data_IF_885579968985
#
_entry.id   IF_885579968985
#
_cell.length_a   1.000
_cell.length_b   1.000
_cell.length_c   1.000
_cell.angle_alpha   90.00
_cell.angle_beta   90.00
_cell.angle_gamma   90.00
#
_symmetry.space_group_name_H-M   'P 1'
#
loop_
_entity.id
_entity.type
_entity.pdbx_description
1 polymer ?
#
# COMPACT_ATOMS: atom_id res chain seq x y z
N UNK A 1 5.16 22.24 -2.27
CA UNK A 1 4.43 23.14 -3.16
C UNK A 1 5.69 24.06 -4.60
N UNK A 2 5.36 23.73 -6.00
CA UNK A 2 5.66 24.40 -6.47
C UNK A 2 4.57 24.75 -7.17
N UNK A 3 5.54 26.37 -8.15
CA UNK A 3 4.11 26.91 -8.23
C UNK A 3 3.12 27.29 -8.62
N UNK A 4 2.60 27.38 -6.72
CA UNK A 4 1.30 27.32 -6.59
C UNK A 4 0.59 26.06 -6.11
N UNK A 5 1.40 24.99 -6.70
CA UNK A 5 0.29 23.82 -6.87
C UNK A 5 1.08 22.33 -5.57
N UNK A 6 -0.03 21.92 -5.47
CA UNK A 6 0.41 21.17 -4.21
C UNK A 6 0.61 19.75 -5.00
N UNK A 7 1.56 18.16 -4.42
CA UNK A 7 1.62 17.29 -5.07
C UNK A 7 1.68 16.33 -3.50
N UNK A 8 1.44 15.12 -3.92
CA UNK A 8 1.29 14.14 -3.52
C UNK A 8 2.63 13.52 -3.47
N UNK A 9 3.67 13.44 -3.13
CA UNK A 9 5.24 12.93 -2.90
C UNK A 9 5.48 11.76 -2.40
N UNK A 10 6.14 11.07 -2.59
CA UNK A 10 6.80 10.16 -1.70
C UNK A 10 8.51 11.06 -1.65
N UNK A 11 9.52 10.71 -0.80
CA UNK A 11 11.04 11.56 -0.80
C UNK A 11 11.45 10.40 -0.01
N UNK A 12 12.74 10.69 -0.52
CA UNK A 12 13.77 9.56 -0.21
C UNK A 12 14.99 10.43 0.25
N UNK A 13 14.89 10.04 1.44
CA UNK A 13 16.17 10.31 2.71
C UNK A 13 17.34 9.47 2.79
N UNK A 14 18.46 10.40 2.82
CA UNK A 14 19.68 9.54 3.29
C UNK A 14 20.51 10.32 4.15
N UNK A 15 21.02 9.86 5.33
CA UNK A 15 21.82 10.65 6.17
C UNK A 15 21.21 12.00 6.89
N UNK A 16 19.81 11.78 6.47
CA UNK A 16 19.04 13.28 7.26
C UNK A 16 18.62 14.40 6.23
N UNK A 17 18.87 13.85 4.72
CA UNK A 17 18.92 15.09 4.37
C UNK A 17 17.64 14.19 2.89
N UNK A 18 17.06 15.03 2.12
CA UNK A 18 16.46 14.27 1.11
C UNK A 18 16.84 15.05 -0.20
N UNK A 19 17.30 13.49 -1.04
CA UNK A 19 18.09 13.52 -1.95
C UNK A 19 17.31 13.47 -3.64
N UNK A 20 15.97 13.05 -3.20
CA UNK A 20 15.23 12.75 -4.16
C UNK A 20 13.86 13.21 -4.15
N UNK A 21 12.86 13.16 -4.97
CA UNK A 21 11.62 12.66 -4.30
C UNK A 21 11.09 12.89 -5.99
N UNK A 22 9.08 11.95 -5.66
CA UNK A 22 8.82 11.37 -6.54
C UNK A 22 7.23 12.21 -6.70
N UNK A 23 6.90 13.07 -7.45
CA UNK A 23 5.37 13.16 -7.42
C UNK A 23 4.27 12.07 -8.27
N UNK A 24 3.66 11.72 -7.54
CA UNK A 24 2.47 10.64 -7.77
C UNK A 24 1.87 11.42 -9.15
N UNK A 25 1.80 10.44 -10.51
CA UNK A 25 1.20 10.77 -11.68
C UNK A 25 0.12 10.46 -12.01
N UNK A 26 -0.78 9.30 -11.12
CA UNK A 26 -2.06 9.02 -11.47
C UNK A 26 -3.21 9.59 -9.82
N UNK A 27 -3.56 10.41 -10.12
CA UNK A 27 -4.95 10.74 -9.18
C UNK A 27 -5.90 10.20 -9.37
N UNK A 28 -6.47 9.34 -8.56
CA UNK A 28 -7.89 8.85 -8.49
C UNK A 28 -8.64 9.58 -8.31
N UNK A 29 -10.41 9.65 -9.08
CA UNK A 29 -11.29 10.45 -8.87
C UNK A 29 -12.65 9.72 -8.35
N UNK A 30 -12.20 8.29 -8.46
CA UNK A 30 -13.33 7.45 -7.87
C UNK A 30 -13.57 7.15 -7.05
N UNK A 31 -14.92 6.26 -6.42
CA UNK A 31 -15.17 5.65 -5.09
C UNK A 31 -15.18 6.89 -3.79
N UNK A 32 -13.87 6.77 -3.22
CA UNK A 32 -13.77 7.48 -2.22
C UNK A 32 -12.84 8.46 -2.03
N UNK A 33 -12.19 8.63 -3.46
CA UNK A 33 -11.02 9.56 -3.79
C UNK A 33 -11.24 10.61 -4.59
N UNK A 34 -11.01 11.66 -4.24
CA UNK A 34 -11.37 13.03 -5.25
C UNK A 34 -9.70 13.72 -4.76
N UNK A 35 -8.49 12.94 -5.71
CA UNK A 35 -7.31 13.54 -5.47
C UNK A 35 -7.14 14.69 -6.28
N UNK A 36 -7.42 15.02 -7.30
CA UNK A 36 -7.05 16.14 -8.64
C UNK A 36 -7.74 17.36 -8.04
N UNK A 37 -8.77 17.48 -7.27
CA UNK A 37 -9.39 18.32 -6.61
C UNK A 37 -8.50 18.94 -5.83
N UNK A 38 -7.11 18.48 -5.15
CA UNK A 38 -6.26 19.54 -4.33
C UNK A 38 -4.83 18.77 -4.64
N UNK A 39 -4.43 17.90 -5.69
CA UNK A 39 -3.25 17.66 -6.11
C UNK A 39 -3.21 17.90 -7.38
N UNK A 40 -1.90 18.36 -8.13
CA UNK A 40 -1.85 18.15 -9.22
C UNK A 40 -0.50 17.23 -9.75
N UNK A 41 -0.96 16.30 -11.06
CA UNK A 41 -0.49 15.22 -11.34
C UNK A 41 1.24 15.43 -11.84
N UNK A 42 2.07 14.75 -11.33
CA UNK A 42 3.31 14.58 -11.67
C UNK A 42 3.56 14.02 -13.24
N UNK A 43 4.39 14.36 -13.91
CA UNK A 43 5.13 13.93 -15.19
C UNK A 43 5.99 13.68 -15.19
N UNK A 44 6.99 12.93 -14.63
CA UNK A 44 8.57 12.93 -14.36
C UNK A 44 8.05 11.10 -13.48
N UNK A 45 8.86 10.14 -13.98
CA UNK A 45 9.34 9.03 -13.04
C UNK A 45 10.69 9.76 -12.26
N UNK A 46 10.54 8.57 -10.92
CA UNK A 46 11.92 8.50 -9.96
C UNK A 46 12.58 7.07 -10.44
N UNK A 47 13.37 7.18 -10.59
CA UNK A 47 14.71 5.69 -10.08
C UNK A 47 16.10 6.69 -9.48
N UNK A 48 15.55 5.97 -7.99
CA UNK A 48 17.19 6.09 -7.33
C UNK A 48 17.79 5.07 -7.20
N UNK A 49 19.57 5.17 -6.88
CA UNK A 49 20.36 4.19 -6.58
C UNK A 49 20.82 3.65 -5.49
N UNK A 50 20.37 2.64 -4.86
CA UNK A 50 20.42 2.55 -3.63
C UNK A 50 21.73 1.43 -3.29
N UNK A 51 22.78 1.55 -2.63
CA UNK A 51 23.41 0.41 -2.25
C UNK A 51 22.91 -0.98 -1.67
N UNK A 52 22.37 -2.05 -2.59
CA UNK A 52 22.32 -3.50 -2.04
C UNK A 52 23.38 -4.21 -2.34
N UNK A 53 23.48 -4.70 -1.00
CA UNK A 53 24.72 -5.89 -0.91
C UNK A 53 26.15 -5.48 -1.58
N UNK A 54 26.32 -4.59 -1.36
CA UNK A 54 27.92 -3.72 -2.19
C UNK A 54 27.72 -3.38 -3.74
N UNK A 55 26.14 -3.56 -4.45
CA UNK A 55 25.69 -3.28 -6.02
C UNK A 55 24.94 -1.66 -5.93
N UNK A 56 24.83 -1.10 -7.00
CA UNK A 56 24.03 0.15 -6.44
C UNK A 56 23.10 -0.74 -7.51
N UNK A 57 21.91 -0.62 -7.01
CA UNK A 57 20.84 -1.24 -7.46
C UNK A 57 19.41 0.08 -7.90
N UNK A 58 18.87 -0.16 -9.13
CA UNK A 58 17.86 0.98 -9.64
C UNK A 58 16.92 1.04 -8.49
N UNK A 59 15.66 1.65 -8.18
CA UNK A 59 14.61 1.67 -7.74
C UNK A 59 13.75 2.55 -8.54
N UNK A 60 12.73 2.18 -9.46
CA UNK A 60 11.63 3.08 -9.41
C UNK A 60 10.86 3.10 -8.14
N UNK A 61 10.25 4.34 -7.94
CA UNK A 61 9.70 4.38 -7.34
C UNK A 61 8.20 4.91 -7.81
N UNK A 62 6.74 4.54 -7.20
CA UNK A 62 5.27 4.31 -7.65
C UNK A 62 4.83 5.10 -6.57
N UNK A 63 3.50 5.64 -6.07
CA UNK A 63 2.76 5.95 -5.47
C UNK A 63 1.10 5.11 -5.74
N UNK A 64 0.90 4.51 -4.80
CA UNK A 64 -0.20 4.13 -4.53
C UNK A 64 -1.31 3.94 -5.72
N UNK A 65 -1.65 4.83 -6.52
CA UNK A 65 -2.61 4.91 -8.10
C UNK A 65 -1.90 4.31 -9.16
N UNK A 66 -0.78 4.85 -8.83
CA UNK A 66 0.57 4.37 -9.99
C UNK A 66 0.45 3.07 -10.37
N UNK A 67 -0.24 1.88 -9.85
CA UNK A 67 -0.30 0.40 -10.07
C UNK A 67 -1.23 0.47 -10.69
N UNK A 68 -2.69 1.14 -10.56
CA UNK A 68 -3.87 0.84 -11.23
C UNK A 68 -3.89 1.55 -12.32
N UNK A 69 -2.99 1.93 -13.25
CA UNK A 69 -2.90 2.21 -14.38
C UNK A 69 -3.45 1.75 -15.58
N UNK A 70 -4.51 0.25 -15.52
CA UNK A 70 -5.14 0.07 -16.41
C UNK A 70 -6.22 0.86 -17.46
N UNK A 71 -7.12 1.74 -16.56
CA UNK A 71 -7.82 2.97 -16.98
C UNK A 71 -7.08 4.18 -17.89
N UNK A 72 -5.48 4.19 -17.73
CA UNK A 72 -5.01 5.35 -17.95
C UNK A 72 -3.97 4.48 -19.01
N UNK A 73 -3.94 5.81 -20.30
CA UNK A 73 -3.25 5.68 -21.37
C UNK A 73 -1.92 5.43 -21.21
N UNK A 74 -1.44 4.75 -19.89
CA UNK A 74 0.59 4.89 -19.49
C UNK A 74 0.54 3.28 -19.03
N UNK A 75 1.70 2.58 -19.02
CA UNK A 75 2.30 1.57 -18.48
C UNK A 75 3.43 2.05 -17.38
N UNK A 76 3.00 2.75 -16.09
CA UNK A 76 4.39 2.97 -15.33
C UNK A 76 5.20 1.86 -15.11
N UNK A 77 4.56 0.69 -14.69
CA UNK A 77 5.58 0.15 -14.32
C UNK A 77 6.77 -0.74 -16.04
N UNK A 78 6.10 -0.77 -16.75
CA UNK A 78 7.13 -0.79 -18.40
C UNK A 78 7.73 0.68 -18.69
N UNK A 79 7.48 1.75 -18.56
CA UNK A 79 8.25 3.14 -19.31
C UNK A 79 9.79 2.88 -17.76
N UNK A 80 9.11 2.78 -16.48
CA UNK A 80 10.06 2.29 -15.15
C UNK A 80 11.18 1.58 -15.66
N UNK A 81 10.97 -0.10 -15.83
CA UNK A 81 11.90 -0.95 -16.57
C UNK A 81 12.69 -0.63 -17.71
N UNK A 82 12.16 0.43 -18.76
CA UNK A 82 12.52 1.10 -19.87
C UNK A 82 13.67 2.17 -19.66
N UNK A 83 13.36 2.34 -18.60
CA UNK A 83 14.32 3.62 -18.02
C UNK A 83 15.48 3.29 -17.29
N UNK A 84 15.92 1.44 -17.02
CA UNK A 84 16.40 1.10 -16.06
C UNK A 84 16.15 0.24 -14.85
N UNK A 85 15.16 0.87 -14.26
CA UNK A 85 14.84 0.16 -13.43
C UNK A 85 15.17 -1.59 -12.72
N UNK A 86 15.87 -1.48 -11.74
CA UNK A 86 16.20 -2.96 -11.06
C UNK A 86 14.82 -3.57 -10.68
N UNK A 87 13.79 -2.66 -9.47
CA UNK A 87 12.92 -3.32 -8.76
C UNK A 87 12.06 -1.87 -8.53
N UNK A 88 10.99 -2.00 -8.83
CA UNK A 88 9.88 -0.99 -8.57
C UNK A 88 9.03 -1.59 -7.34
N UNK A 89 9.14 -0.50 -6.32
CA UNK A 89 8.40 0.10 -5.03
C UNK A 89 7.47 1.04 -5.41
N UNK A 90 6.16 0.53 -4.50
CA UNK A 90 4.94 1.18 -4.49
C UNK A 90 4.64 1.28 -3.20
N UNK A 91 4.27 2.47 -2.78
CA UNK A 91 4.17 2.68 -1.53
C UNK A 91 2.33 3.21 -1.31
N UNK A 92 1.58 2.75 -0.75
CA UNK A 92 0.36 3.14 -0.98
C UNK A 92 -0.25 3.09 0.26
N UNK A 93 -1.82 3.60 0.46
CA UNK A 93 -3.05 3.81 1.13
C UNK A 93 -3.97 3.50 0.55
N UNK A 94 -4.08 2.11 0.54
CA UNK A 94 -5.24 1.05 -0.11
C UNK A 94 -6.23 0.85 0.58
N UNK A 95 -7.20 1.21 0.67
CA UNK A 95 -8.35 1.13 1.05
C UNK A 95 -8.66 -0.01 1.40
N UNK A 96 -9.10 -0.92 2.27
CA UNK A 96 -9.68 -1.97 2.83
C UNK A 96 -10.58 -2.30 1.73
N UNK A 97 -11.11 -3.81 1.69
CA UNK A 97 -12.56 -3.82 0.74
C UNK A 97 -12.40 -5.40 0.99
N UNK A 98 -13.08 -6.47 1.17
CA UNK A 98 -13.56 -7.72 1.21
C UNK A 98 -12.49 -8.53 0.54
N UNK A 99 -12.46 -7.95 -0.93
CA UNK A 99 -11.91 -8.79 -2.27
C UNK A 99 -10.69 -7.80 -2.52
N UNK A 100 -10.31 -7.14 -2.20
CA UNK A 100 -9.26 -5.98 -2.47
C UNK A 100 -7.52 -6.84 -2.20
N UNK A 101 -7.39 -7.73 -1.47
CA UNK A 101 -6.28 -8.47 -1.71
C UNK A 101 -5.60 -8.96 -3.04
N UNK A 102 -6.77 -10.04 -3.39
CA UNK A 102 -7.07 -10.74 -4.23
C UNK A 102 -6.77 -9.64 -5.74
N UNK A 103 -7.50 -8.54 -5.91
CA UNK A 103 -7.37 -7.64 -6.97
C UNK A 103 -5.44 -6.89 -7.41
N UNK A 104 -5.09 -6.75 -5.89
CA UNK A 104 -3.89 -6.40 -5.85
C UNK A 104 -3.04 -7.54 -6.31
N UNK A 105 -3.00 -8.80 -5.58
CA UNK A 105 -2.28 -9.86 -6.08
C UNK A 105 -2.14 -10.06 -7.57
N UNK A 106 -3.63 -9.80 -8.29
CA UNK A 106 -3.48 -10.43 -9.36
C UNK A 106 -2.50 -8.76 -10.26
N UNK A 107 -3.15 -7.79 -9.97
CA UNK A 107 -1.61 -6.85 -10.41
C UNK A 107 -0.64 -6.52 -10.48
N UNK A 108 -0.12 -6.70 -9.06
CA UNK A 108 1.18 -6.79 -8.98
C UNK A 108 1.59 -8.19 -9.70
N UNK A 109 0.96 -9.20 -9.40
CA UNK A 109 1.91 -10.21 -9.89
C UNK A 109 1.79 -10.31 -11.47
N UNK A 110 0.87 -9.64 -12.40
CA UNK A 110 0.91 -8.74 -13.98
C UNK A 110 2.11 -8.35 -14.31
N UNK A 111 1.96 -7.15 -12.87
CA UNK A 111 3.53 -6.08 -13.87
C UNK A 111 4.41 -6.54 -13.45
N UNK A 112 4.89 -7.53 -12.09
CA UNK A 112 6.37 -8.19 -12.21
C UNK A 112 6.07 -9.03 -13.36
N UNK A 113 5.68 -9.96 -13.89
CA UNK A 113 5.88 -11.02 -14.50
C UNK A 113 5.93 -10.44 -16.17
N UNK A 114 4.71 -9.33 -16.36
CA UNK A 114 4.89 -8.61 -17.72
C UNK A 114 6.43 -8.22 -18.14
N UNK A 115 6.87 -7.07 -17.05
CA UNK A 115 7.58 -6.44 -17.34
C UNK A 115 9.41 -7.08 -16.79
N UNK A 116 9.24 -8.27 -16.40
CA UNK A 116 10.63 -9.28 -15.71
C UNK A 116 10.89 -8.34 -14.77
N UNK A 117 10.47 -7.72 -13.49
CA UNK A 117 11.29 -6.91 -12.77
C UNK A 117 10.27 -6.87 -11.50
N UNK A 118 11.42 -7.38 -10.27
CA UNK A 118 10.73 -7.55 -8.81
C UNK A 118 9.72 -6.44 -8.48
N UNK A 119 8.65 -6.73 -7.93
CA UNK A 119 7.59 -5.09 -7.29
C UNK A 119 7.25 -5.41 -5.90
N UNK A 120 7.53 -4.71 -5.23
CA UNK A 120 7.16 -4.29 -3.89
C UNK A 120 6.41 -3.28 -3.81
N UNK A 121 5.21 -4.15 -2.98
CA UNK A 121 3.80 -2.95 -2.27
C UNK A 121 3.84 -3.11 -1.18
N UNK A 122 4.03 -1.97 -0.71
CA UNK A 122 3.88 -1.57 0.83
C UNK A 122 2.68 -0.71 1.35
N UNK A 123 1.42 -1.29 1.81
CA UNK A 123 0.53 -0.73 2.61
C UNK A 123 0.32 -0.43 3.67
N UNK A 124 -0.34 0.61 4.02
CA UNK A 124 -0.33 1.25 4.95
C UNK A 124 -1.45 0.32 6.08
N UNK A 125 -1.02 0.36 7.92
CA UNK A 125 -2.04 -0.51 8.25
C UNK A 125 -2.48 0.76 9.43
N UNK A 126 -4.22 0.83 9.45
CA UNK A 126 -4.83 1.85 10.23
C UNK A 126 -6.12 2.04 10.38
N UNK A 127 -6.28 3.11 10.39
CA UNK A 127 -7.70 3.81 10.13
C UNK A 127 -7.82 4.91 10.05
N UNK A 128 -8.72 5.79 9.26
CA UNK A 128 -9.10 6.99 9.38
C UNK A 128 -10.59 7.47 9.03
N UNK A 129 -10.86 8.31 9.67
CA UNK A 129 -12.65 8.52 9.02
C UNK A 129 -13.09 7.02 9.01
N UNK A 130 -13.89 6.69 7.76
CA UNK A 130 -14.71 5.84 7.36
C UNK A 130 -13.83 4.91 6.74
N UNK A 131 -12.04 5.22 6.64
CA UNK A 131 -11.43 4.16 5.86
C UNK A 131 -10.77 3.42 6.65
N UNK A 132 -10.59 2.21 6.37
CA UNK A 132 -9.75 0.78 7.27
C UNK A 132 -8.46 0.87 5.73
N UNK A 133 -7.21 0.58 6.27
CA UNK A 133 -5.96 0.00 5.46
C UNK A 133 -5.62 -1.34 6.29
N UNK A 134 -5.94 -2.27 5.81
CA UNK A 134 -5.36 -3.70 6.24
C UNK A 134 -3.97 -3.89 5.87
N UNK A 135 -2.92 -3.29 5.28
CA UNK A 135 -1.61 -3.53 5.37
C UNK A 135 -1.56 -4.33 3.72
N UNK A 136 -1.36 -5.80 4.61
CA UNK A 136 -0.95 -7.18 4.03
C UNK A 136 -0.03 -6.60 2.52
N UNK A 137 1.50 -6.03 2.78
CA UNK A 137 2.23 -5.87 1.89
C UNK A 137 2.47 -7.18 1.03
N UNK A 138 3.19 -6.60 0.15
CA UNK A 138 3.49 -8.09 -1.09
C UNK A 138 4.91 -6.99 -1.61
N UNK A 139 5.60 -8.86 -1.92
CA UNK A 139 6.34 -8.51 -2.84
C UNK A 139 6.47 -9.49 -4.06
N UNK A 140 7.12 -9.43 -5.12
CA UNK A 140 6.53 -10.32 -6.18
C UNK A 140 8.05 -10.90 -6.83
N UNK A 141 8.76 -11.51 -7.22
CA UNK A 141 9.70 -12.00 -7.68
C UNK A 141 9.55 -11.44 -9.44
N UNK A 142 10.51 -11.14 -10.00
CA UNK A 142 10.71 -10.58 -12.09
C UNK A 142 9.83 -11.76 -12.66
N UNK A 143 9.19 -13.23 -12.02
CA UNK A 143 8.87 -14.34 -12.57
C UNK A 143 6.98 -14.25 -11.91
N UNK A 144 6.55 -13.41 -11.54
CA UNK A 144 5.55 -12.98 -10.63
C UNK A 144 5.05 -14.21 -9.56
N UNK A 145 6.05 -14.27 -8.93
CA UNK A 145 5.88 -15.57 -8.26
C UNK A 145 6.04 -14.88 -6.50
N UNK A 146 4.83 -14.65 -5.74
CA UNK A 146 5.42 -14.05 -4.57
C UNK A 146 6.16 -14.28 -3.62
N UNK A 147 6.82 -13.84 -3.03
CA UNK A 147 8.25 -14.10 -2.34
C UNK A 147 8.22 -13.46 -0.76
N UNK A 148 6.89 -12.82 -0.32
CA UNK A 148 6.78 -12.08 1.10
C UNK A 148 5.29 -11.71 0.77
N UNK A 149 4.54 -11.43 1.98
CA UNK A 149 3.39 -11.14 2.12
C UNK A 149 3.63 -10.78 3.93
N UNK A 150 3.29 -9.68 3.85
CA UNK A 150 2.62 -8.80 5.81
C UNK A 150 1.26 -9.47 6.04
N UNK A 151 1.54 -9.16 7.67
CA UNK A 151 0.30 -9.21 7.91
C UNK A 151 -0.92 -8.31 7.69
N UNK A 152 -2.11 -8.63 7.83
CA UNK A 152 -3.44 -8.51 7.89
C UNK A 152 -3.57 -7.79 9.40
N UNK A 153 -3.99 -6.24 9.04
CA UNK A 153 -4.03 -5.20 10.52
C UNK A 153 -3.45 -5.08 11.10
N UNK A 154 -2.05 -5.70 11.37
CA UNK A 154 -1.17 -5.64 11.99
C UNK A 154 -0.11 -5.07 11.11
N UNK A 155 0.69 -3.95 11.89
CA UNK A 155 2.23 -2.73 11.69
C UNK A 155 3.22 -4.22 11.62
N UNK A 156 4.03 -4.66 10.82
CA UNK A 156 5.08 -4.97 10.56
C UNK A 156 6.32 -4.78 9.90
N UNK A 157 7.68 -5.54 10.15
CA UNK A 157 8.67 -5.02 9.04
C UNK A 157 8.81 -6.77 8.50
N UNK A 158 8.75 -6.42 6.79
CA UNK A 158 8.73 -7.85 6.49
C UNK A 158 10.35 -7.50 5.70
N UNK A 159 11.04 -8.44 6.26
CA UNK A 159 12.14 -8.90 5.58
C UNK A 159 11.70 -9.70 3.78
N UNK A 160 12.46 -9.02 2.87
CA UNK A 160 12.54 -9.75 1.31
C UNK A 160 13.68 -9.54 1.47
N UNK A 161 14.38 -11.36 1.06
CA UNK A 161 15.44 -11.35 -0.13
C UNK A 161 14.76 -11.60 -1.53
N UNK A 162 15.59 -10.77 -2.40
CA UNK A 162 15.23 -11.23 -3.82
C UNK A 162 15.80 -12.04 -4.62
N UNK A 163 16.86 -12.43 -3.76
CA UNK A 163 17.92 -13.69 -4.30
C UNK A 163 17.19 -15.12 -3.74
N UNK A 164 16.44 -14.83 -2.90
CA UNK A 164 15.68 -16.64 -2.58
C UNK A 164 15.54 -17.40 -3.05
N UNK A 165 14.37 -16.39 -3.90
CA UNK A 165 13.20 -16.43 -5.15
C UNK A 165 13.15 -18.17 -4.58
N UNK A 166 12.61 -17.92 -3.19
CA UNK A 166 11.16 -19.26 -2.52
C UNK A 166 9.82 -18.78 -2.68
N UNK A 167 9.26 -18.86 -4.00
CA UNK A 167 7.52 -18.79 -3.56
C UNK A 167 6.94 -18.96 -2.26
N UNK A 168 5.69 -18.21 -2.09
CA UNK A 168 5.19 -18.46 -1.10
C UNK A 168 3.57 -18.66 -1.29
N UNK A 169 2.90 -19.64 -0.72
CA UNK A 169 1.50 -19.42 -1.16
C UNK A 169 0.87 -18.16 -0.26
N UNK A 170 -0.44 -17.75 -1.14
CA UNK A 170 -0.86 -16.20 -0.59
C UNK A 170 -1.86 -17.03 0.81
N UNK A 171 -1.70 -16.15 1.93
CA UNK A 171 -2.33 -16.34 2.90
C UNK A 171 -3.43 -15.49 2.85
N UNK A 172 -4.28 -16.24 2.75
CA UNK A 172 -5.97 -15.50 3.23
C UNK A 172 -6.96 -16.04 3.96
N UNK A 173 -6.80 -14.75 5.82
CA UNK A 173 -7.45 -15.13 6.28
C UNK A 173 -9.25 -15.30 5.69
N UNK A 174 -10.53 -16.12 6.83
CA UNK A 174 -11.76 -15.60 6.85
C UNK A 174 -12.14 -14.88 6.13
N UNK A 175 -13.26 -14.61 5.38
CA UNK A 175 -13.88 -13.02 5.48
C UNK A 175 -14.78 -12.72 6.59
N UNK A 176 -15.13 -13.47 7.60
CA UNK A 176 -15.57 -12.86 8.73
C UNK A 176 -14.63 -12.46 9.72
N UNK A 177 -13.54 -13.13 9.99
CA UNK A 177 -12.23 -13.07 10.34
C UNK A 177 -11.80 -11.56 9.76
N UNK A 178 -11.92 -11.48 8.68
CA UNK A 178 -11.21 -10.16 7.61
C UNK A 178 -12.20 -9.02 8.31
N UNK A 179 -13.41 -8.76 8.06
CA UNK A 179 -14.38 -8.12 8.92
C UNK A 179 -14.92 -7.75 10.17
N UNK A 180 -14.72 -8.89 11.05
CA UNK A 180 -13.67 -7.96 12.23
C UNK A 180 -12.67 -7.67 12.68
N UNK A 181 -11.76 -7.85 12.48
CA UNK A 181 -10.25 -7.26 12.52
C UNK A 181 -10.11 -5.90 12.23
N UNK A 182 -11.29 -5.71 10.70
CA UNK A 182 -11.18 -4.38 10.42
C UNK A 182 -11.93 -3.31 10.82
N UNK A 183 -12.99 -4.00 12.27
CA UNK A 183 -13.87 -3.25 12.66
C UNK A 183 -13.57 -2.91 14.11
N UNK A 184 -12.17 -4.25 14.35
CA UNK A 184 -11.74 -3.54 15.81
C UNK A 184 -10.62 -2.66 15.29
N UNK A 185 -9.69 -2.75 14.12
CA UNK A 185 -8.43 -1.74 14.10
C UNK A 185 -9.32 -0.49 13.74
N UNK A 186 -10.68 -0.26 13.57
CA UNK A 186 -11.42 1.09 13.14
C UNK A 186 -11.82 1.71 14.38
N UNK A 187 -12.34 1.04 15.37
CA UNK A 187 -12.53 1.77 16.33
C UNK A 187 -11.05 1.85 17.19
N UNK A 188 -10.40 1.16 17.42
CA UNK A 188 -9.14 1.07 17.90
C UNK A 188 -8.21 2.35 17.49
N UNK A 189 -7.88 2.63 16.32
CA UNK A 189 -7.29 3.68 15.75
C UNK A 189 -8.13 4.91 16.37
N UNK A 190 -9.34 4.92 15.72
CA UNK A 190 -10.16 6.07 16.26
C UNK A 190 -10.00 6.56 17.70
N UNK A 191 -10.28 5.56 18.70
CA UNK A 191 -9.68 5.51 20.28
C UNK A 191 -8.40 6.81 20.08
N UNK A 192 -7.74 5.39 19.39
CA UNK A 192 -6.11 6.28 19.87
C UNK A 192 -5.73 7.84 19.16
N UNK A 193 -6.48 8.29 18.21
CA UNK A 193 -6.56 9.22 17.22
C UNK A 193 -6.83 10.45 17.92
N UNK A 194 -8.07 10.16 18.61
CA UNK A 194 -9.03 10.86 19.28
C UNK A 194 -8.64 11.56 20.49
N UNK A 195 -7.50 10.27 20.75
CA UNK A 195 -7.04 9.97 22.45
C UNK A 195 -7.98 10.36 23.54
N UNK A 196 -9.39 9.26 23.31
CA UNK A 196 -9.96 8.12 24.13
C UNK A 196 -9.55 7.37 24.64
N UNK A 197 -9.85 6.93 25.99
CA UNK A 197 -9.56 5.57 26.61
C UNK A 197 -10.67 5.08 27.43
N UNK A 198 -12.35 5.40 27.22
CA UNK A 198 -12.54 4.72 27.31
C UNK A 198 -14.45 4.80 26.25
N UNK A 199 -15.19 3.75 26.39
CA UNK A 199 -16.50 3.73 26.12
C UNK A 199 -17.50 3.35 26.68
N UNK A 200 -18.95 3.81 26.78
CA UNK A 200 -19.90 2.80 27.26
C UNK A 200 -20.59 3.02 26.29
N UNK A 201 -21.15 1.84 26.28
CA UNK A 201 -21.82 0.84 25.61
C UNK A 201 -23.08 0.49 26.75
N UNK A 202 -24.51 0.78 25.64
CA UNK A 202 -25.82 0.26 26.31
C UNK A 202 -26.14 -0.89 26.20
N UNK A 203 -25.57 -1.91 26.54
CA UNK A 203 -25.86 -3.05 26.55
C UNK A 203 -27.34 -3.84 26.57
N UNK A 204 -27.84 -4.22 25.63
CA UNK A 204 -29.01 -4.44 25.67
C UNK A 204 -29.90 -6.08 26.13
N UNK A 205 -28.36 -6.61 25.82
CA UNK A 205 -28.54 -8.25 25.94
C UNK A 205 -28.77 -9.19 24.04
N UNK A 206 -29.13 -7.78 23.58
CA UNK A 206 -29.38 -8.49 22.01
C UNK A 206 -28.00 -8.42 21.21
N UNK A 207 -27.51 -9.24 20.12
CA UNK A 207 -27.12 -9.66 19.61
C UNK A 207 -25.73 -8.61 19.09
N UNK A 208 -26.44 -7.49 18.38
CA UNK A 208 -26.08 -6.15 17.92
C UNK A 208 -25.17 -5.66 19.06
N UNK A 209 -25.44 -5.52 20.55
CA UNK A 209 -24.80 -4.49 21.09
C UNK A 209 -23.62 -5.01 21.86
N UNK A 210 -23.81 -6.84 21.55
CA UNK A 210 -23.01 -7.77 22.47
C UNK A 210 -22.20 -7.86 21.49
N UNK A 211 -22.29 -7.73 20.13
CA UNK A 211 -20.76 -7.74 18.78
C UNK A 211 -20.32 -6.31 19.02
N UNK A 212 -20.91 -5.51 19.51
CA UNK A 212 -20.63 -3.60 19.47
C UNK A 212 -19.43 -3.83 20.59
N UNK A 213 -19.87 -4.87 21.63
CA UNK A 213 -19.19 -4.80 22.89
C UNK A 213 -17.77 -5.68 22.73
N UNK A 214 -17.87 -6.59 21.89
CA UNK A 214 -16.70 -7.61 21.70
C UNK A 214 -16.03 -6.70 20.57
N UNK A 215 -16.20 -5.80 19.73
CA UNK A 215 -15.44 -5.48 18.87
C UNK A 215 -14.17 -4.01 19.94
N UNK A 216 -15.13 -3.36 20.59
CA UNK A 216 -14.46 -2.65 21.32
C UNK A 216 -13.36 -2.87 22.51
N UNK A 217 -12.94 -3.96 22.88
CA UNK A 217 -12.69 -4.79 24.06
C UNK A 217 -11.62 -5.09 23.55
#
# INVERSE_FOLDING_TARGET
>A
TEDNKLYNCAFICENGEIVSHYKKRLLPTYDVFDEDRYFSAGNEHCIVEVPIEGKNTKIGLQICEDLWDKNYSCDLAKELKELGAEIIINISASPYRVDRLLDRCELIQGKAKHNSIPYIYCNLVGAQDELIFDGQSLAYNENGQLIAQGKAFEEEIVMVDLALNKPLDLNIIEREEKIYNALVLGVKDYFKKTNHSEAVIGLSGGIDSSLTACIAV
#
